data_IF_369052134390
#
_entry.id   IF_369052134390
#
_cell.length_a   1.000
_cell.length_b   1.000
_cell.length_c   1.000
_cell.angle_alpha   90.00
_cell.angle_beta   90.00
_cell.angle_gamma   90.00
#
_symmetry.space_group_name_H-M   'P 1'
#
loop_
_entity.id
_entity.type
_entity.pdbx_description
1 polymer ?
#
# COMPACT_ATOMS: atom_id res chain seq x y z
N UNK A 1 -54.09 79.68 -41.98
CA UNK A 1 -54.43 79.23 -41.03
C UNK A 1 -55.38 78.02 -41.50
N UNK A 2 -54.60 76.67 -41.49
CA UNK A 2 -53.81 75.76 -40.49
C UNK A 2 -52.75 75.44 -41.17
N UNK A 3 -51.91 74.37 -40.24
CA UNK A 3 -50.77 74.00 -40.73
C UNK A 3 -51.06 72.18 -40.62
N UNK A 4 -50.15 71.15 -41.56
CA UNK A 4 -49.79 70.10 -40.88
C UNK A 4 -48.25 69.66 -41.16
N UNK A 5 -47.82 68.84 -40.95
CA UNK A 5 -46.31 68.31 -41.00
C UNK A 5 -46.80 67.07 -40.86
N UNK A 6 -45.62 66.87 -42.19
CA UNK A 6 -45.37 65.26 -42.41
C UNK A 6 -44.02 64.87 -41.39
N UNK A 7 -44.45 63.51 -40.92
CA UNK A 7 -43.23 62.61 -39.66
C UNK A 7 -42.38 61.79 -40.96
N UNK A 8 -41.27 61.79 -40.46
CA UNK A 8 -40.99 60.53 -41.15
C UNK A 8 -40.22 59.74 -40.55
N UNK A 9 -40.33 58.32 -40.63
CA UNK A 9 -40.05 56.77 -39.78
C UNK A 9 -38.92 56.87 -39.04
N UNK A 10 -38.30 56.30 -38.28
CA UNK A 10 -37.51 56.22 -37.32
C UNK A 10 -37.28 55.01 -36.72
N UNK A 11 -37.98 53.28 -37.79
CA UNK A 11 -38.32 51.94 -37.27
C UNK A 11 -37.53 51.27 -37.77
N UNK A 12 -37.38 51.30 -39.06
CA UNK A 12 -36.08 50.39 -39.53
C UNK A 12 -34.79 50.11 -39.11
N UNK A 13 -34.28 50.70 -38.34
CA UNK A 13 -32.89 50.65 -37.93
C UNK A 13 -32.38 50.07 -36.83
N UNK A 14 -33.38 49.65 -35.65
CA UNK A 14 -33.63 49.22 -34.24
C UNK A 14 -33.62 47.77 -34.38
N UNK A 15 -34.42 47.22 -35.67
CA UNK A 15 -34.61 45.64 -35.87
C UNK A 15 -33.22 45.17 -36.43
N UNK A 16 -32.75 46.08 -37.61
CA UNK A 16 -31.67 46.06 -38.24
C UNK A 16 -29.73 45.64 -37.13
N UNK A 17 -30.35 46.38 -36.38
CA UNK A 17 -28.71 46.40 -35.51
C UNK A 17 -29.15 45.09 -34.34
N UNK A 18 -29.92 45.26 -33.88
CA UNK A 18 -30.40 43.78 -33.15
C UNK A 18 -30.16 42.93 -33.69
N UNK A 19 -30.70 42.14 -34.85
CA UNK A 19 -30.17 41.20 -35.70
C UNK A 19 -28.69 41.15 -35.85
N UNK A 20 -28.48 42.38 -36.32
CA UNK A 20 -26.45 42.26 -36.67
C UNK A 20 -26.02 41.95 -35.45
N UNK A 21 -26.27 42.22 -34.01
CA UNK A 21 -25.52 42.31 -32.94
C UNK A 21 -25.42 40.54 -32.71
N UNK A 22 -27.17 39.54 -32.97
CA UNK A 22 -27.15 38.71 -32.63
C UNK A 22 -26.36 37.33 -33.64
N UNK A 23 -26.17 37.77 -34.77
CA UNK A 23 -25.47 37.42 -35.73
C UNK A 23 -24.07 37.40 -35.51
N UNK A 24 -23.87 39.05 -35.18
CA UNK A 24 -22.77 38.76 -34.92
C UNK A 24 -22.14 37.98 -33.17
N UNK A 25 -22.75 37.75 -32.28
CA UNK A 25 -22.67 36.91 -31.24
C UNK A 25 -22.58 35.04 -31.65
N UNK A 26 -23.77 34.85 -32.54
CA UNK A 26 -23.60 33.47 -32.81
C UNK A 26 -22.64 33.10 -33.81
N UNK A 27 -21.62 34.23 -34.34
CA UNK A 27 -20.32 33.80 -35.28
C UNK A 27 -19.50 33.80 -34.59
N UNK A 28 -18.99 34.92 -33.20
CA UNK A 28 -18.18 35.01 -32.51
C UNK A 28 -18.41 33.84 -31.67
N UNK A 29 -19.67 33.10 -31.53
CA UNK A 29 -19.27 32.07 -30.71
C UNK A 29 -19.11 30.30 -31.53
N UNK A 30 -19.66 30.22 -32.39
CA UNK A 30 -19.14 29.59 -33.25
C UNK A 30 -17.85 29.53 -33.78
N UNK A 31 -16.95 30.63 -33.68
CA UNK A 31 -15.73 30.88 -34.19
C UNK A 31 -15.01 30.63 -33.29
N UNK A 32 -15.49 30.97 -32.02
CA UNK A 32 -14.66 29.96 -31.03
C UNK A 32 -14.75 29.26 -30.36
N UNK A 33 -15.99 28.22 -30.49
CA UNK A 33 -16.29 26.64 -30.76
C UNK A 33 -15.19 25.87 -31.68
N UNK A 34 -15.11 27.04 -33.14
CA UNK A 34 -13.94 25.91 -33.85
C UNK A 34 -12.95 26.36 -33.97
N UNK A 35 -12.36 27.59 -33.37
CA UNK A 35 -11.04 28.03 -33.08
C UNK A 35 -10.73 26.89 -31.81
N UNK A 36 -11.60 26.75 -30.79
CA UNK A 36 -11.30 25.64 -29.74
C UNK A 36 -10.88 24.38 -30.22
N UNK A 37 -11.88 23.71 -30.94
CA UNK A 37 -11.42 22.91 -31.66
C UNK A 37 -9.97 22.78 -32.80
N UNK A 38 -9.38 24.20 -33.10
CA UNK A 38 -8.28 23.65 -34.18
C UNK A 38 -7.28 23.84 -32.81
N UNK A 39 -7.29 23.95 -31.86
CA UNK A 39 -6.08 24.36 -30.97
C UNK A 39 -5.74 23.05 -30.24
N UNK A 40 -6.63 22.21 -30.40
CA UNK A 40 -6.42 20.77 -29.35
C UNK A 40 -5.55 19.93 -30.00
N UNK A 41 -4.65 19.77 -29.10
CA UNK A 41 -3.40 18.81 -29.15
C UNK A 41 -3.98 17.34 -28.15
N UNK A 42 -3.42 16.47 -29.02
CA UNK A 42 -3.80 14.42 -28.62
C UNK A 42 -2.42 14.05 -28.00
N UNK A 43 -2.60 13.89 -26.85
CA UNK A 43 -1.87 12.83 -26.11
C UNK A 43 -2.17 11.84 -25.78
N UNK A 44 -1.26 10.45 -26.66
CA UNK A 44 -1.47 9.08 -26.54
C UNK A 44 -0.86 8.14 -25.77
N UNK A 45 -1.10 7.47 -24.56
CA UNK A 45 -0.37 7.42 -23.55
C UNK A 45 -0.65 5.21 -23.84
N UNK A 46 0.48 5.02 -23.73
CA UNK A 46 0.85 3.63 -23.65
C UNK A 46 2.26 2.87 -22.96
N UNK A 47 1.77 1.91 -22.40
CA UNK A 47 2.70 1.14 -21.11
C UNK A 47 3.09 -0.38 -21.49
N UNK A 48 4.32 -0.69 -21.37
CA UNK A 48 4.92 -1.95 -21.92
C UNK A 48 5.72 -2.14 -20.40
N UNK A 49 5.59 -3.52 -19.87
CA UNK A 49 6.64 -3.95 -18.87
C UNK A 49 7.99 -4.21 -18.95
N UNK A 50 8.47 -4.02 -20.51
CA UNK A 50 9.77 -4.42 -21.28
C UNK A 50 9.83 -3.78 -22.21
N UNK A 51 10.72 -3.58 -22.98
CA UNK A 51 11.01 -3.63 -24.40
C UNK A 51 9.94 -4.59 -25.75
N UNK A 52 9.28 -5.10 -24.95
CA UNK A 52 8.62 -5.63 -25.48
C UNK A 52 7.46 -5.07 -26.65
N UNK A 53 6.75 -5.40 -27.54
CA UNK A 53 5.57 -5.23 -28.03
C UNK A 53 4.38 -5.16 -27.65
N UNK A 54 4.31 -6.17 -26.44
CA UNK A 54 3.02 -5.73 -25.24
C UNK A 54 2.63 -5.05 -24.55
N UNK A 55 1.68 -4.27 -25.09
CA UNK A 55 0.92 -2.83 -24.32
C UNK A 55 0.13 -3.83 -23.20
N UNK A 56 0.01 -2.93 -22.03
CA UNK A 56 -0.50 -3.26 -20.56
C UNK A 56 -1.94 -2.90 -20.51
N UNK A 57 -3.13 -3.32 -20.67
CA UNK A 57 -4.29 -3.29 -20.85
C UNK A 57 -5.07 -2.41 -19.47
N UNK A 58 -4.29 -3.63 -18.21
CA UNK A 58 -5.30 -3.05 -16.95
C UNK A 58 -4.43 -3.13 -15.94
N UNK A 59 -5.16 -2.16 -15.02
CA UNK A 59 -3.85 -1.75 -14.02
C UNK A 59 -3.39 -0.35 -13.78
N UNK A 60 -2.95 0.21 -15.12
CA UNK A 60 -2.59 1.45 -15.04
C UNK A 60 -3.30 2.63 -14.21
N UNK A 61 -2.85 3.29 -14.27
CA UNK A 61 -3.59 4.55 -13.42
C UNK A 61 -2.84 6.08 -14.15
N UNK A 62 -3.27 6.31 -15.44
CA UNK A 62 -2.08 7.55 -15.93
C UNK A 62 -2.73 8.82 -14.70
N UNK A 63 -1.75 10.02 -14.70
CA UNK A 63 -2.33 10.94 -13.96
C UNK A 63 -1.62 12.27 -15.29
N UNK A 64 -2.00 13.45 -15.74
CA UNK A 64 -1.92 14.31 -16.29
C UNK A 64 -2.04 15.74 -15.07
N UNK A 65 -0.28 16.01 -15.06
CA UNK A 65 0.18 17.30 -14.17
C UNK A 65 0.22 18.38 -15.04
N UNK A 66 -0.18 19.95 -14.46
CA UNK A 66 0.20 21.32 -14.90
C UNK A 66 1.73 21.66 -14.27
N UNK A 67 2.64 21.69 -14.84
CA UNK A 67 4.08 21.42 -14.42
C UNK A 67 4.18 22.60 -13.93
N UNK A 68 3.66 23.60 -13.20
CA UNK A 68 3.67 24.70 -12.15
C UNK A 68 2.68 24.20 -11.16
N UNK A 69 3.41 24.57 -9.60
CA UNK A 69 3.16 24.43 -8.38
C UNK A 69 1.54 25.23 -8.63
N UNK A 70 0.09 24.61 -7.50
CA UNK A 70 -0.84 25.56 -7.51
C UNK A 70 -0.19 26.21 -6.23
N UNK A 71 -1.81 26.82 -5.62
CA UNK A 71 -1.66 28.08 -4.24
C UNK A 71 -1.06 26.94 -2.91
N UNK A 72 -1.95 25.55 -3.38
CA UNK A 72 -1.52 24.64 -2.22
C UNK A 72 -0.41 24.13 -2.24
N UNK A 73 0.56 24.68 -3.14
CA UNK A 73 2.10 24.18 -3.25
C UNK A 73 2.12 22.69 -4.07
N UNK A 74 0.98 22.15 -4.29
CA UNK A 74 0.89 20.71 -5.29
C UNK A 74 0.84 20.96 -6.99
N UNK A 75 0.89 19.60 -7.75
CA UNK A 75 0.80 20.15 -9.13
C UNK A 75 -0.53 19.96 -9.47
N UNK A 76 -1.10 21.09 -9.99
CA UNK A 76 -2.91 21.25 -10.40
C UNK A 76 -2.77 19.51 -11.00
N UNK A 77 -3.94 18.22 -11.17
CA UNK A 77 -3.95 17.33 -11.45
C UNK A 77 -5.48 17.91 -12.97
N UNK A 78 -4.44 17.84 -13.89
CA UNK A 78 -5.47 18.08 -15.22
C UNK A 78 -6.56 17.22 -15.70
N UNK A 79 -5.85 16.20 -15.77
CA UNK A 79 -6.48 15.25 -15.97
C UNK A 79 -6.13 13.40 -15.28
N UNK A 80 -7.16 12.58 -15.39
CA UNK A 80 -6.96 11.23 -14.95
C UNK A 80 -7.66 9.97 -15.64
N UNK A 81 -6.89 8.96 -16.31
CA UNK A 81 -7.22 7.47 -16.65
C UNK A 81 -7.16 6.49 -15.70
N UNK A 82 -7.78 5.29 -15.88
CA UNK A 82 -7.27 4.06 -15.37
C UNK A 82 -8.21 3.16 -16.33
N UNK A 83 -6.68 2.06 -17.01
CA UNK A 83 -6.91 1.41 -18.00
C UNK A 83 -5.91 1.48 -18.44
N UNK A 84 -5.45 0.60 -19.63
CA UNK A 84 -3.97 0.36 -20.65
C UNK A 84 -3.56 1.98 -21.31
N UNK A 85 -4.17 1.70 -22.67
CA UNK A 85 -3.82 2.40 -23.84
C UNK A 85 -4.79 4.09 -23.19
N UNK A 86 -3.85 5.14 -22.93
CA UNK A 86 -4.85 6.70 -22.67
C UNK A 86 -4.91 7.55 -23.36
N UNK A 87 -6.15 8.35 -23.72
CA UNK A 87 -6.02 9.51 -24.60
C UNK A 87 -6.60 10.30 -23.54
N UNK A 88 -5.81 11.62 -24.56
CA UNK A 88 -5.92 12.80 -23.69
C UNK A 88 -6.45 13.90 -25.19
N UNK A 89 -7.24 14.93 -24.90
CA UNK A 89 -7.16 15.99 -25.77
C UNK A 89 -6.61 16.98 -24.62
N UNK A 90 -5.58 18.04 -25.25
CA UNK A 90 -5.08 18.73 -24.13
C UNK A 90 -4.81 19.97 -24.97
N UNK A 91 -4.92 20.95 -24.08
CA UNK A 91 -3.88 22.57 -25.11
C UNK A 91 -2.62 22.29 -24.89
N UNK A 92 -2.05 23.33 -26.01
CA UNK A 92 -0.74 23.34 -25.98
C UNK A 92 -0.36 23.60 -24.87
N UNK A 93 1.00 23.05 -24.81
CA UNK A 93 1.89 23.45 -23.76
C UNK A 93 2.56 21.95 -22.31
N UNK A 94 3.39 22.51 -21.57
CA UNK A 94 4.04 21.82 -20.82
C UNK A 94 3.34 20.93 -19.89
N UNK A 95 3.54 19.44 -19.66
CA UNK A 95 2.58 18.52 -18.58
C UNK A 95 3.51 17.43 -17.91
N UNK A 96 3.14 17.42 -16.78
CA UNK A 96 3.66 16.07 -16.50
C UNK A 96 3.18 14.81 -16.45
N UNK A 97 3.76 13.56 -16.61
CA UNK A 97 2.74 12.81 -17.01
C UNK A 97 3.02 11.81 -15.78
N UNK A 98 2.33 10.97 -15.35
CA UNK A 98 2.70 9.96 -14.22
C UNK A 98 1.71 9.30 -14.63
N UNK A 99 2.37 7.91 -14.68
CA UNK A 99 1.99 6.34 -14.57
C UNK A 99 1.85 5.71 -13.29
N UNK A 100 1.31 5.17 -12.36
CA UNK A 100 1.68 3.83 -12.07
C UNK A 100 0.61 2.41 -12.39
N UNK A 101 1.68 1.44 -12.00
CA UNK A 101 1.17 -0.02 -12.17
C UNK A 101 1.53 -0.84 -10.82
N UNK A 102 0.32 -0.71 -9.84
CA UNK A 102 0.75 -1.50 -8.48
C UNK A 102 1.78 -0.64 -7.75
N UNK A 103 2.55 -0.85 -7.51
CA UNK A 103 3.68 0.01 -6.47
C UNK A 103 4.87 0.59 -7.57
N UNK A 104 5.09 0.75 -8.78
CA UNK A 104 5.31 0.49 -9.52
C UNK A 104 5.01 2.22 -10.44
N UNK A 105 6.00 3.39 -10.40
CA UNK A 105 5.46 4.38 -10.75
C UNK A 105 6.59 5.17 -11.80
N UNK A 106 6.26 5.95 -12.79
CA UNK A 106 6.84 6.61 -13.63
C UNK A 106 7.09 7.86 -14.13
N UNK A 107 7.33 9.07 -13.96
CA UNK A 107 7.32 10.04 -14.56
C UNK A 107 7.67 10.93 -15.91
N UNK A 108 7.21 11.54 -16.35
CA UNK A 108 8.02 11.79 -17.88
C UNK A 108 7.46 13.85 -17.83
N UNK A 109 8.10 14.52 -18.40
CA UNK A 109 7.55 15.66 -18.63
C UNK A 109 7.59 15.94 -20.21
N UNK A 110 6.45 16.21 -20.69
CA UNK A 110 6.21 16.31 -22.37
C UNK A 110 5.85 17.74 -22.40
N UNK A 111 6.50 18.41 -23.55
CA UNK A 111 5.81 19.52 -24.06
C UNK A 111 4.92 19.11 -25.83
N UNK A 112 3.99 19.48 -25.73
CA UNK A 112 2.78 19.56 -26.82
C UNK A 112 2.46 20.87 -27.59
N UNK A 113 3.09 20.68 -28.89
CA UNK A 113 2.85 22.28 -29.39
C UNK A 113 1.98 21.68 -30.25
N UNK A 114 1.21 23.09 -30.73
CA UNK A 114 0.18 23.59 -31.52
C UNK A 114 -0.59 22.53 -32.75
N UNK A 115 -1.68 21.79 -32.56
CA UNK A 115 -1.96 20.68 -33.41
C UNK A 115 -1.21 19.60 -33.41
N UNK A 116 -0.62 19.27 -32.35
CA UNK A 116 0.63 17.75 -32.27
C UNK A 116 -0.37 16.82 -32.22
N UNK A 117 0.01 15.89 -32.28
CA UNK A 117 -0.48 14.59 -32.24
C UNK A 117 1.09 13.52 -31.74
N UNK A 118 1.01 13.61 -30.47
CA UNK A 118 1.95 13.06 -29.58
C UNK A 118 1.95 11.53 -29.09
N UNK A 119 2.48 10.54 -29.20
CA UNK A 119 2.13 9.09 -28.81
C UNK A 119 3.69 9.24 -27.91
N UNK A 120 3.71 8.61 -26.69
CA UNK A 120 4.80 8.42 -25.81
C UNK A 120 4.24 6.69 -25.14
N UNK A 121 5.43 6.14 -25.03
CA UNK A 121 5.68 4.71 -24.85
C UNK A 121 6.59 5.15 -23.23
N UNK A 122 5.64 4.35 -22.38
CA UNK A 122 6.29 4.10 -21.26
C UNK A 122 6.71 2.58 -20.94
N UNK A 123 8.43 2.02 -20.90
CA UNK A 123 8.86 1.10 -20.05
C UNK A 123 8.56 1.31 -19.08
N UNK A 124 8.03 0.16 -18.27
CA UNK A 124 8.14 0.66 -16.63
C UNK A 124 9.07 -0.34 -16.28
N UNK A 125 9.17 -1.44 -17.07
CA UNK A 125 10.46 -2.60 -16.63
C UNK A 125 9.54 -2.93 -14.88
N UNK A 126 9.00 -3.31 -15.08
CA UNK A 126 8.05 -3.66 -13.90
C UNK A 126 7.72 -5.20 -13.84
N UNK A 127 7.98 -5.99 -12.66
CA UNK A 127 7.76 -7.17 -12.41
C UNK A 127 6.63 -7.40 -11.27
N UNK A 128 6.31 -8.95 -11.40
CA UNK A 128 5.11 -9.21 -10.10
C UNK A 128 5.75 -9.99 -9.26
N UNK A 129 5.48 -10.13 -8.05
CA UNK A 129 5.93 -11.05 -6.97
C UNK A 129 4.77 -11.53 -6.38
N UNK A 130 5.22 -12.96 -5.91
CA UNK A 130 4.01 -13.32 -4.57
C UNK A 130 4.96 -14.34 -3.96
N UNK A 131 4.61 -13.85 -2.78
CA UNK A 131 5.08 -14.04 -1.56
C UNK A 131 4.69 -15.21 -0.69
N UNK A 132 5.12 -16.45 -0.13
CA UNK A 132 4.40 -17.63 0.72
C UNK A 132 5.38 -18.07 1.52
N UNK A 133 4.47 -18.65 2.45
CA UNK A 133 5.96 -19.37 3.64
C UNK A 133 4.97 -20.85 4.04
N UNK A 134 5.93 -21.28 4.68
CA UNK A 134 6.11 -22.74 5.10
C UNK A 134 6.25 -22.98 6.35
N UNK A 135 6.14 -24.11 7.14
CA UNK A 135 6.29 -24.18 8.67
C UNK A 135 6.97 -25.22 8.66
N UNK A 136 8.33 -25.46 9.24
CA UNK A 136 8.85 -26.91 9.10
C UNK A 136 8.24 -27.77 10.18
N UNK A 137 8.05 -28.75 9.35
CA UNK A 137 7.02 -30.11 10.21
C UNK A 137 6.02 -29.64 10.80
N UNK A 138 5.15 -28.41 10.25
CA UNK A 138 3.78 -28.28 9.98
C UNK A 138 3.16 -27.90 9.14
N UNK A 139 1.74 -27.07 9.48
CA UNK A 139 1.19 -26.11 8.53
C UNK A 139 0.83 -24.74 9.29
N UNK A 140 1.31 -23.94 8.13
CA UNK A 140 1.23 -22.27 8.28
C UNK A 140 -0.18 -22.17 8.86
N UNK A 141 -0.47 -20.91 9.15
CA UNK A 141 -1.68 -20.08 9.60
C UNK A 141 -1.71 -19.17 9.19
N UNK A 142 -2.29 -19.42 7.77
CA UNK A 142 -1.95 -17.88 6.63
C UNK A 142 -2.95 -16.94 7.17
N UNK A 143 -3.74 -16.91 8.27
CA UNK A 143 -3.89 -15.61 9.24
C UNK A 143 -3.68 -14.61 9.91
N UNK A 144 -2.73 -15.58 10.40
CA UNK A 144 -1.36 -15.05 11.11
C UNK A 144 0.12 -14.82 10.22
N UNK A 145 -0.01 -15.22 8.94
CA UNK A 145 0.50 -14.68 7.92
C UNK A 145 0.67 -13.51 7.11
N UNK A 146 2.12 -12.44 7.64
CA UNK A 146 2.34 -11.35 6.99
C UNK A 146 3.74 -10.70 6.24
N UNK A 147 3.63 -10.11 4.96
CA UNK A 147 4.79 -9.43 5.02
C UNK A 147 5.54 -8.29 4.55
N UNK A 148 6.33 -7.63 4.80
CA UNK A 148 6.67 -6.77 4.58
C UNK A 148 8.25 -6.78 3.50
N UNK A 149 8.01 -5.32 2.37
CA UNK A 149 9.09 -5.69 1.79
C UNK A 149 9.36 -4.03 1.99
N UNK A 150 10.68 -4.18 1.70
CA UNK A 150 11.74 -3.24 1.94
C UNK A 150 12.72 -2.76 0.31
N UNK A 151 13.13 -1.63 -0.02
CA UNK A 151 14.01 -1.29 -0.75
C UNK A 151 15.45 -1.00 -0.71
N UNK A 152 15.56 -1.44 0.59
CA UNK A 152 17.25 -1.69 0.91
C UNK A 152 17.22 -2.44 2.34
N UNK A 153 18.24 -2.60 3.02
CA UNK A 153 18.33 -3.61 3.83
C UNK A 153 18.63 -2.63 5.36
N UNK A 154 18.31 -1.51 5.42
CA UNK A 154 18.03 -0.47 6.64
C UNK A 154 17.23 -0.89 7.72
N UNK A 155 16.94 -1.53 8.61
CA UNK A 155 15.57 -2.18 8.90
C UNK A 155 15.15 -1.10 10.15
N UNK A 156 16.28 -0.61 10.82
CA UNK A 156 16.26 -0.16 11.60
C UNK A 156 15.57 1.53 12.20
N UNK A 157 14.97 1.81 11.12
CA UNK A 157 14.00 2.76 10.86
C UNK A 157 12.92 2.85 9.81
N UNK A 158 11.29 3.22 10.22
CA UNK A 158 10.31 2.84 9.16
C UNK A 158 10.55 3.78 7.99
N UNK A 159 12.17 4.23 7.31
CA UNK A 159 12.64 4.54 6.43
C UNK A 159 12.78 3.63 5.24
N UNK A 160 12.09 3.03 4.28
CA UNK A 160 12.50 2.29 3.39
C UNK A 160 11.49 1.01 2.97
N UNK A 161 10.65 1.17 3.88
CA UNK A 161 9.12 0.14 3.58
C UNK A 161 8.44 1.01 2.64
N UNK A 162 8.22 -0.41 1.59
CA UNK A 162 7.53 0.18 0.23
C UNK A 162 5.99 -0.16 0.43
N UNK A 163 5.82 -1.51 0.84
CA UNK A 163 4.87 -2.00 1.51
C UNK A 163 4.70 -3.07 2.86
N UNK A 164 3.78 -2.76 3.52
CA UNK A 164 3.34 -3.52 4.76
C UNK A 164 2.22 -4.19 4.44
N UNK A 165 2.21 -5.53 5.28
CA UNK A 165 1.09 -6.38 5.31
C UNK A 165 0.65 -6.99 4.51
N UNK A 166 1.43 -7.03 3.72
CA UNK A 166 1.33 -8.25 1.83
C UNK A 166 0.69 -9.68 2.91
N UNK A 167 -0.82 -9.95 2.01
CA UNK A 167 -1.03 -11.24 2.45
C UNK A 167 -0.30 -11.90 1.46
N UNK A 168 -0.35 -13.58 2.10
CA UNK A 168 -0.03 -14.29 1.62
C UNK A 168 -0.70 -14.87 -0.02
N UNK A 169 0.06 -15.35 -1.48
CA UNK A 169 -0.29 -15.86 -2.17
C UNK A 169 -0.92 -14.53 -3.00
N UNK A 170 -1.02 -12.81 -2.85
CA UNK A 170 -1.59 -11.98 -3.26
C UNK A 170 0.20 -11.02 -4.09
N UNK A 171 -0.47 -10.77 -5.15
CA UNK A 171 0.10 -10.31 -6.91
C UNK A 171 0.47 -8.46 -6.53
N UNK A 172 2.00 -8.16 -6.01
CA UNK A 172 2.59 -7.37 -5.58
C UNK A 172 3.57 -7.30 -7.01
N UNK A 173 2.72 -5.77 -7.56
CA UNK A 173 3.90 -5.50 -8.80
C UNK A 173 4.82 -4.11 -8.61
N UNK A 174 6.18 -4.42 -8.78
CA UNK A 174 7.22 -3.68 -8.47
C UNK A 174 7.92 -3.54 -9.97
N UNK A 175 8.49 -2.10 -9.22
CA UNK A 175 9.83 -2.32 -10.27
C UNK A 175 11.10 -3.24 -10.25
N UNK A 176 11.67 -3.60 -11.82
CA UNK A 176 12.62 -4.71 -11.40
C UNK A 176 13.83 -3.68 -10.57
N UNK A 177 14.55 -5.30 -9.62
CA UNK A 177 15.44 -4.63 -8.76
C UNK A 177 15.40 -5.96 -7.59
N UNK A 178 16.11 -5.49 -7.00
CA UNK A 178 16.44 -5.94 -5.48
C UNK A 178 15.32 -5.79 -4.06
N UNK A 179 15.26 -6.17 -3.74
CA UNK A 179 14.38 -5.97 -2.44
C UNK A 179 15.09 -7.08 -1.29
N UNK A 180 14.54 -6.61 -0.11
CA UNK A 180 14.44 -7.20 0.87
C UNK A 180 13.18 -7.41 1.41
N UNK A 181 12.85 -9.06 1.99
CA UNK A 181 11.52 -9.14 2.70
C UNK A 181 11.49 -10.21 4.02
N UNK A 182 10.64 -9.40 4.70
CA UNK A 182 10.55 -10.13 6.18
C UNK A 182 8.98 -10.64 5.93
N UNK A 183 8.70 -12.03 6.21
CA UNK A 183 8.23 -12.59 6.10
C UNK A 183 7.65 -12.91 7.58
N UNK A 184 6.35 -12.44 8.32
CA UNK A 184 6.14 -12.45 9.83
C UNK A 184 4.78 -13.16 9.85
N UNK A 185 5.49 -14.40 11.19
CA UNK A 185 4.28 -15.40 11.56
C UNK A 185 3.73 -15.06 12.91
N UNK A 186 2.61 -14.52 13.34
CA UNK A 186 2.07 -13.59 14.29
C UNK A 186 3.20 -12.40 14.54
N UNK A 187 2.34 -12.10 15.80
CA UNK A 187 3.04 -10.74 15.85
C UNK A 187 3.79 -10.42 17.34
N UNK A 188 5.24 -11.84 17.23
CA UNK A 188 6.37 -11.54 18.36
C UNK A 188 7.41 -11.30 17.42
N UNK A 189 8.31 -13.07 17.29
CA UNK A 189 9.51 -12.80 17.09
C UNK A 189 9.80 -13.99 16.02
N UNK A 190 8.34 -14.82 15.02
CA UNK A 190 8.92 -15.69 14.05
C UNK A 190 8.94 -14.47 12.89
N UNK A 191 10.22 -14.10 12.60
CA UNK A 191 10.31 -13.41 11.76
C UNK A 191 11.78 -14.07 10.46
N UNK A 192 10.75 -14.12 9.61
CA UNK A 192 12.25 -14.55 8.60
C UNK A 192 12.67 -13.78 7.36
N UNK A 193 13.37 -13.43 7.10
CA UNK A 193 13.95 -12.50 5.96
C UNK A 193 14.79 -13.14 5.20
N UNK A 194 14.93 -12.17 3.41
CA UNK A 194 15.35 -12.93 2.26
C UNK A 194 15.60 -11.54 1.71
N UNK A 195 16.38 -11.90 0.86
CA UNK A 195 16.46 -10.44 -0.14
C UNK A 195 15.68 -11.22 -1.72
N UNK A 196 15.02 -10.95 -2.25
CA UNK A 196 14.50 -10.89 -3.70
C UNK A 196 14.39 -10.34 -4.68
N UNK A 197 15.14 -10.96 -5.68
CA UNK A 197 15.12 -10.07 -7.13
C UNK A 197 13.97 -10.38 -8.00
N UNK A 198 13.60 -9.30 -8.08
CA UNK A 198 11.77 -8.81 -9.42
C UNK A 198 13.11 -8.50 -10.75
N UNK A 199 12.24 -9.53 -11.44
CA UNK A 199 12.80 -9.27 -13.16
C UNK A 199 11.65 -8.75 -13.67
N UNK A 200 12.11 -7.80 -14.46
CA UNK A 200 10.80 -7.16 -15.64
C UNK A 200 10.30 -8.31 -16.32
N UNK A 201 8.71 -8.02 -16.26
CA UNK A 201 7.63 -9.17 -17.53
C UNK A 201 8.15 -10.39 -16.80
N UNK A 202 8.41 -10.62 -15.67
CA UNK A 202 8.01 -11.99 -15.01
C UNK A 202 7.45 -11.69 -13.61
N UNK A 203 6.60 -13.03 -13.20
CA UNK A 203 6.30 -13.50 -11.99
C UNK A 203 7.13 -14.34 -11.48
N UNK A 204 7.69 -13.35 -9.65
CA UNK A 204 8.36 -14.68 -9.13
C UNK A 204 8.31 -15.62 -8.31
N UNK A 205 7.99 -16.08 -7.91
CA UNK A 205 7.06 -16.92 -6.33
C UNK A 205 8.20 -16.98 -5.51
N UNK A 206 8.00 -17.06 -4.41
CA UNK A 206 8.80 -16.84 -3.13
C UNK A 206 8.34 -17.03 -2.21
N UNK A 207 8.86 -18.49 -1.32
CA UNK A 207 8.26 -19.29 -0.53
C UNK A 207 9.74 -19.29 0.89
N UNK A 208 9.24 -18.51 2.14
CA UNK A 208 10.06 -18.56 3.23
C UNK A 208 9.65 -19.74 4.00
N UNK A 209 10.60 -20.15 4.36
CA UNK A 209 10.31 -21.29 5.83
C UNK A 209 10.75 -20.50 7.33
N UNK A 210 9.69 -20.58 7.80
CA UNK A 210 9.39 -20.62 9.39
C UNK A 210 9.87 -21.47 10.54
N UNK A 211 10.79 -21.46 11.45
CA UNK A 211 10.47 -22.46 12.94
C UNK A 211 10.03 -21.68 13.42
N UNK A 212 9.03 -22.36 13.72
CA UNK A 212 7.59 -21.64 14.92
C UNK A 212 6.54 -22.67 15.49
N UNK A 213 6.05 -22.35 16.55
CA UNK A 213 4.33 -23.06 16.61
C UNK A 213 3.49 -21.89 17.32
N UNK A 214 2.50 -22.19 17.46
CA UNK A 214 1.28 -21.61 17.78
C UNK A 214 1.42 -22.51 19.58
N UNK A 215 1.38 -21.49 20.68
CA UNK A 215 1.14 -21.65 21.97
C UNK A 215 0.26 -21.02 22.83
N UNK A 216 -0.47 -21.76 23.85
CA UNK A 216 -1.23 -21.03 24.14
C UNK A 216 -1.20 -21.03 25.36
N UNK A 217 -0.58 -19.89 26.22
CA UNK A 217 -0.59 -20.03 27.59
C UNK A 217 -1.75 -19.98 28.81
N UNK A 218 -1.65 -20.77 29.44
CA UNK A 218 -3.21 -20.53 30.40
C UNK A 218 -2.06 -20.74 32.31
N UNK A 219 -2.67 -20.03 33.04
CA UNK A 219 -2.26 -20.26 34.44
C UNK A 219 -3.01 -21.29 35.44
N UNK A 220 -2.93 -22.26 35.38
CA UNK A 220 -3.93 -23.23 36.06
C UNK A 220 -3.88 -23.73 37.88
N UNK A 221 -4.87 -23.85 39.00
CA UNK A 221 -4.52 -24.24 40.16
C UNK A 221 -3.92 -25.38 39.92
N UNK A 222 -4.48 -26.47 39.44
CA UNK A 222 -4.21 -28.08 39.08
C UNK A 222 -3.85 -28.71 37.49
N UNK A 223 -2.72 -29.72 37.47
CA UNK A 223 -2.55 -29.90 35.98
C UNK A 223 -3.76 -30.01 35.18
N UNK A 224 -4.23 -30.22 34.42
CA UNK A 224 -5.51 -30.21 33.80
C UNK A 224 -6.92 -29.15 34.24
N UNK A 225 -6.21 -28.03 35.01
CA UNK A 225 -7.53 -27.66 35.40
C UNK A 225 -8.28 -25.93 34.73
N UNK A 226 -9.51 -25.54 35.21
CA UNK A 226 -9.36 -24.46 34.25
C UNK A 226 -8.22 -23.12 34.34
N UNK A 227 -8.40 -22.27 33.68
CA UNK A 227 -7.75 -21.24 33.39
C UNK A 227 -7.93 -19.83 34.48
N UNK A 228 -6.53 -19.28 35.13
CA UNK A 228 -7.03 -18.32 36.30
C UNK A 228 -7.26 -17.06 35.29
N UNK A 229 -8.45 -16.61 35.62
CA UNK A 229 -8.83 -15.10 35.42
C UNK A 229 -7.43 -13.78 35.69
N UNK A 230 -7.81 -12.72 35.06
CA UNK A 230 -6.93 -11.42 35.66
C UNK A 230 -5.44 -12.29 35.48
N UNK A 231 -5.20 -12.90 34.58
CA UNK A 231 -3.55 -13.54 34.79
C UNK A 231 -2.39 -12.39 34.02
N UNK A 232 -1.52 -11.22 34.14
CA UNK A 232 -0.48 -11.06 33.49
C UNK A 232 0.86 -11.81 33.09
N UNK A 233 0.67 -12.40 31.71
CA UNK A 233 1.98 -12.43 31.39
C UNK A 233 3.07 -11.96 30.96
N UNK A 234 4.24 -12.55 30.99
CA UNK A 234 5.49 -11.87 30.49
C UNK A 234 6.34 -13.23 29.71
N UNK A 235 6.70 -12.67 28.91
CA UNK A 235 7.37 -14.17 28.21
C UNK A 235 8.87 -13.45 27.96
N UNK A 236 9.66 -14.10 28.62
CA UNK A 236 11.36 -14.01 28.26
C UNK A 236 11.99 -15.07 27.53
N UNK A 237 12.66 -15.10 26.91
CA UNK A 237 13.58 -15.80 26.16
C UNK A 237 14.62 -16.52 27.24
N UNK A 238 15.18 -17.50 26.45
CA UNK A 238 16.43 -17.90 27.54
C UNK A 238 17.84 -16.90 27.90
N UNK A 239 17.99 -15.81 27.55
CA UNK A 239 18.52 -14.84 27.68
C UNK A 239 18.34 -13.91 29.03
N UNK A 240 16.86 -14.59 29.34
CA UNK A 240 15.96 -13.32 30.27
C UNK A 240 15.07 -12.17 29.44
N UNK A 241 15.36 -11.64 28.29
CA UNK A 241 15.33 -10.34 27.88
C UNK A 241 13.71 -10.82 28.04
N UNK A 242 12.50 -9.95 28.39
CA UNK A 242 11.35 -9.93 27.84
C UNK A 242 10.89 -9.98 26.62
N UNK A 243 10.57 -10.91 25.41
CA UNK A 243 9.85 -10.78 24.28
C UNK A 243 8.57 -10.08 24.08
N UNK A 244 7.55 -10.48 25.27
CA UNK A 244 6.13 -10.48 25.05
C UNK A 244 5.45 -10.22 26.13
N UNK A 245 4.77 -9.06 26.54
CA UNK A 245 3.44 -9.13 27.67
C UNK A 245 2.01 -8.80 27.29
N UNK A 246 1.23 -9.70 28.33
CA UNK A 246 -0.20 -9.17 27.97
C UNK A 246 -0.91 -9.71 29.06
N UNK A 247 -2.13 -9.91 28.80
CA UNK A 247 -3.25 -9.95 30.31
C UNK A 247 -4.16 -11.07 29.63
N UNK A 248 -4.48 -12.33 30.19
CA UNK A 248 -5.45 -13.14 29.33
C UNK A 248 -5.46 -14.26 30.32
N UNK A 249 -7.01 -15.30 30.74
CA UNK A 249 -6.56 -16.49 31.06
C UNK A 249 -6.13 -17.26 30.15
N UNK A 250 -6.59 -17.37 28.69
CA UNK A 250 -5.69 -17.72 27.56
C UNK A 250 -5.47 -17.02 27.16
N UNK A 251 -4.15 -17.34 26.45
CA UNK A 251 -3.12 -16.69 25.84
C UNK A 251 -2.69 -16.86 24.38
N UNK A 252 -2.56 -16.80 23.23
CA UNK A 252 -2.57 -17.31 22.07
C UNK A 252 -1.31 -16.73 21.34
N UNK A 253 -0.31 -17.10 21.09
CA UNK A 253 0.72 -16.73 20.43
C UNK A 253 1.57 -17.50 19.27
N UNK A 254 2.23 -16.57 18.84
CA UNK A 254 2.96 -17.73 18.05
C UNK A 254 4.35 -17.31 18.02
N UNK A 255 5.54 -17.99 17.95
CA UNK A 255 6.83 -18.46 18.68
C UNK A 255 7.55 -18.71 18.25
N UNK A 256 8.76 -18.10 17.50
CA UNK A 256 10.07 -18.88 16.48
C UNK A 256 10.66 -20.11 17.73
N UNK A 257 11.25 -21.57 17.01
CA UNK A 257 11.44 -22.38 17.55
C UNK A 257 12.83 -21.48 18.90
N UNK A 258 12.45 -22.40 20.17
CA UNK A 258 13.35 -22.07 21.04
C UNK A 258 12.72 -22.67 22.18
N UNK A 259 14.25 -21.41 23.36
CA UNK A 259 13.70 -22.00 25.08
C UNK A 259 13.05 -20.79 25.28
N UNK A 260 12.10 -20.46 26.04
CA UNK A 260 11.12 -20.00 26.62
C UNK A 260 11.05 -19.81 28.50
N UNK A 261 10.50 -18.87 29.14
CA UNK A 261 10.03 -18.59 30.30
C UNK A 261 8.87 -17.92 30.37
N UNK A 262 7.48 -18.53 30.76
CA UNK A 262 6.30 -18.16 30.99
C UNK A 262 6.18 -17.84 32.15
N UNK A 263 6.31 -16.11 32.70
CA UNK A 263 5.85 -15.61 33.93
C UNK A 263 4.53 -15.05 33.76
N UNK A 264 3.62 -15.79 34.98
CA UNK A 264 2.44 -15.72 35.43
C UNK A 264 2.39 -14.80 36.70
N UNK A 265 2.13 -13.54 36.32
CA UNK A 265 1.40 -12.76 37.67
C UNK A 265 0.02 -12.81 37.76
N UNK A 266 -0.40 -13.58 39.24
CA UNK A 266 -1.91 -13.51 39.13
C UNK A 266 -2.27 -13.01 40.55
N UNK A 267 -2.33 -11.85 41.40
CA UNK A 267 -2.49 -10.99 41.85
C UNK A 267 -1.34 -10.79 42.80
N UNK A 268 -0.84 -11.27 43.87
CA UNK A 268 0.60 -10.38 44.59
C UNK A 268 1.13 -11.96 44.25
N UNK A 269 1.48 -12.99 43.30
CA UNK A 269 1.81 -14.09 43.18
C UNK A 269 2.31 -13.91 41.91
N UNK A 270 3.44 -14.43 41.84
CA UNK A 270 4.12 -15.12 40.45
C UNK A 270 5.00 -16.56 40.40
N UNK A 271 3.94 -16.91 39.31
CA UNK A 271 5.12 -18.19 38.89
C UNK A 271 5.03 -18.14 37.56
N UNK A 272 6.37 -18.66 37.40
CA UNK A 272 7.05 -19.10 36.37
C UNK A 272 7.50 -20.62 35.27
N UNK A 273 7.62 -20.37 34.47
CA UNK A 273 7.59 -22.21 34.22
C UNK A 273 8.64 -21.53 32.65
N UNK A 274 9.39 -22.58 32.73
CA UNK A 274 10.00 -22.95 31.54
C UNK A 274 9.83 -23.84 30.22
N UNK A 275 9.95 -23.40 29.00
CA UNK A 275 9.85 -24.71 27.99
C UNK A 275 9.80 -24.38 26.50
N UNK A 276 9.99 -25.69 25.57
CA UNK A 276 10.45 -25.09 24.36
C UNK A 276 9.35 -25.18 23.65
N UNK A 277 9.92 -24.32 22.35
CA UNK A 277 8.98 -23.95 21.15
C UNK A 277 9.71 -25.12 20.31
N UNK A 278 8.88 -26.11 19.57
CA UNK A 278 9.29 -27.11 18.43
C UNK A 278 8.74 -26.56 17.39
N UNK A 279 9.20 -26.38 16.03
CA UNK A 279 8.70 -26.17 14.62
C UNK A 279 7.66 -27.16 13.96
N UNK A 280 6.25 -26.55 13.73
CA UNK A 280 5.31 -27.22 13.68
C UNK A 280 4.54 -27.92 14.83
N UNK A 281 4.93 -27.56 16.24
CA UNK A 281 4.21 -28.72 17.22
C UNK A 281 3.48 -27.79 18.40
N UNK A 282 1.88 -27.38 18.38
CA UNK A 282 0.94 -26.62 18.55
C UNK A 282 1.03 -26.78 19.94
N UNK A 283 1.30 -25.97 20.72
CA UNK A 283 1.34 -26.82 22.34
C UNK A 283 0.83 -25.56 23.35
N UNK A 284 -0.35 -26.67 24.07
CA UNK A 284 -0.73 -25.55 25.50
C UNK A 284 0.24 -25.42 26.73
N UNK A 285 0.42 -24.75 27.05
CA UNK A 285 1.38 -24.55 28.22
C UNK A 285 0.74 -24.00 29.41
N UNK A 286 0.48 -24.93 30.27
CA UNK A 286 0.23 -24.76 31.33
C UNK A 286 0.82 -24.58 32.70
N UNK A 287 0.99 -23.57 33.22
CA UNK A 287 2.19 -22.81 34.88
C UNK A 287 1.03 -23.28 35.60
N UNK A 288 1.11 -24.20 36.70
CA UNK A 288 0.82 -24.78 37.83
C UNK A 288 1.11 -23.78 38.73
N UNK A 289 -0.33 -23.13 39.35
CA UNK A 289 0.26 -21.84 40.75
C UNK A 289 0.27 -22.71 42.10
N UNK A 290 1.53 -23.62 42.12
CA UNK A 290 2.23 -23.93 43.49
C UNK A 290 3.48 -23.42 43.63
N UNK A 291 3.39 -24.33 44.80
CA UNK A 291 5.23 -23.60 45.59
C UNK A 291 6.70 -23.88 44.29
N UNK A 292 6.48 -24.70 43.53
CA UNK A 292 7.52 -24.74 42.60
C UNK A 292 7.49 -24.19 41.74
N UNK A 293 7.00 -23.56 40.92
CA UNK A 293 6.24 -22.79 40.24
C UNK A 293 6.60 -20.87 40.80
N UNK A 294 6.24 -20.82 41.94
CA UNK A 294 6.09 -19.65 42.54
C UNK A 294 7.64 -19.31 42.59
N UNK A 295 7.96 -17.89 42.37
CA UNK A 295 9.17 -17.22 42.48
C UNK A 295 9.42 -16.66 43.85
N UNK A 296 10.81 -17.55 44.56
CA UNK A 296 10.78 -16.93 45.56
C UNK A 296 11.20 -15.43 45.76
N UNK A 297 10.48 -14.69 46.13
CA UNK A 297 11.34 -12.63 46.38
C UNK A 297 12.11 -13.51 47.35
N UNK A 298 13.64 -13.28 47.95
CA UNK A 298 14.08 -13.24 48.83
C UNK A 298 14.06 -11.99 49.44
N UNK A 299 13.39 -11.80 50.33
CA UNK A 299 12.82 -10.41 51.13
C UNK A 299 14.30 -10.07 52.07
N UNK A 300 16.00 -10.52 51.87
CA UNK A 300 16.52 -10.43 52.07
C UNK A 300 17.24 -8.89 51.30
N UNK A 301 17.36 -7.70 52.00
CA UNK A 301 17.82 -6.35 51.92
C UNK A 301 16.78 -5.68 52.75
N UNK A 302 17.48 -5.82 53.90
CA UNK A 302 17.67 -4.63 55.32
C UNK A 302 18.79 -4.03 55.27
#
# INVERSE_FOLDING_TARGET
MVWNHCTFSKEGERQSQQQRQSRSFIVKSQEQEKENLAFQTQLILKARLTNSHQEIDKGLVWRVYAPVLGIDNKLPLVATYKGGRARFDLNPGSYLIHVSFGHMSAVRHIRLENGQSLVEDFDLEAGGVILNATLLNGVINEKELHFTIYEDEKENDDTGVILSNVKPQSVVRLKAGRYHVASHYGSINATVRSEIQVEADKMTEVTLEHQAAQIVLKLVRQEGGEALADTSWSLANDSGDIVHETVGAYVLLVLAEGEYIAIAKNKDKIYQKVFSVVSGHDEDISVVANEQNMQRIDEDMD
#
